data_IF_527740641748
#
_entry.id   IF_527740641748
#
_cell.length_a   1.000
_cell.length_b   1.000
_cell.length_c   1.000
_cell.angle_alpha   90.00
_cell.angle_beta   90.00
_cell.angle_gamma   90.00
#
_symmetry.space_group_name_H-M   'P 1'
#
loop_
_entity.id
_entity.type
_entity.pdbx_description
1 polymer ?
#
# COMPACT_ATOMS: atom_id res chain seq x y z
N UNK A 1 5.05 4.30 3.83
CA UNK A 1 4.51 6.01 3.41
C UNK A 1 4.78 6.21 1.95
N UNK A 2 4.12 6.77 1.04
CA UNK A 2 4.80 7.44 -0.33
C UNK A 2 4.10 8.74 -0.39
N UNK A 3 5.69 9.63 0.79
CA UNK A 3 5.46 10.99 0.42
C UNK A 3 6.39 11.03 -0.53
N UNK A 4 6.15 12.26 -1.38
CA UNK A 4 6.81 13.06 -2.23
C UNK A 4 8.24 13.51 -1.56
N UNK A 5 9.40 13.13 -2.28
CA UNK A 5 10.74 13.23 -1.94
C UNK A 5 10.73 15.03 -2.15
N UNK A 6 10.36 15.29 -3.10
CA UNK A 6 10.49 16.63 -3.30
C UNK A 6 9.68 17.56 -2.59
N UNK A 7 8.38 17.07 -1.94
CA UNK A 7 7.55 18.34 -1.37
C UNK A 7 7.47 17.34 -0.04
N UNK A 8 7.90 16.64 0.26
CA UNK A 8 7.68 16.46 1.47
C UNK A 8 6.04 15.34 2.39
N UNK A 9 5.04 15.80 1.61
CA UNK A 9 3.49 16.07 2.01
C UNK A 9 3.29 14.52 0.76
N UNK A 10 2.54 13.91 1.32
CA UNK A 10 1.97 12.89 0.51
C UNK A 10 0.22 13.96 -0.04
N UNK A 11 0.13 13.19 -1.29
CA UNK A 11 -1.03 13.71 -2.27
C UNK A 11 -1.97 13.70 -1.36
N UNK A 12 -2.15 13.00 -0.72
CA UNK A 12 -3.72 12.86 0.39
C UNK A 12 -3.89 13.80 1.16
N UNK A 13 -2.88 14.31 1.83
CA UNK A 13 -2.63 15.55 2.51
C UNK A 13 -2.49 16.84 2.02
N UNK A 14 -2.38 17.12 0.82
CA UNK A 14 -3.07 18.20 0.04
C UNK A 14 -4.35 18.65 -0.72
N UNK A 15 -4.97 16.93 -0.91
CA UNK A 15 -5.95 17.19 -1.65
C UNK A 15 -6.93 17.12 -0.67
N UNK A 16 -6.93 16.59 0.90
CA UNK A 16 -8.18 16.55 1.68
C UNK A 16 -7.22 16.94 3.40
N UNK A 17 -6.30 17.15 3.36
CA UNK A 17 -6.08 18.01 4.55
C UNK A 17 -5.44 16.52 5.64
N UNK A 18 -5.67 15.59 5.64
CA UNK A 18 -5.39 14.71 5.81
C UNK A 18 -5.22 13.08 5.91
N UNK A 19 -4.59 11.92 6.01
CA UNK A 19 -3.91 10.55 5.70
C UNK A 19 -5.17 9.79 6.13
N UNK A 20 -5.69 9.41 5.21
CA UNK A 20 -7.06 8.35 5.32
C UNK A 20 -6.61 7.26 6.09
N UNK A 21 -6.90 6.65 7.54
CA UNK A 21 -6.77 5.63 8.00
C UNK A 21 -7.89 4.60 7.48
N UNK A 22 -6.69 3.60 7.63
CA UNK A 22 -8.17 2.65 7.55
C UNK A 22 -9.43 2.22 8.68
N UNK A 23 -10.45 1.77 8.37
CA UNK A 23 -11.25 1.80 9.44
C UNK A 23 -11.54 3.08 10.61
N UNK A 24 -11.62 4.51 10.16
CA UNK A 24 -11.77 5.09 11.28
C UNK A 24 -13.14 5.10 11.63
N UNK A 25 -13.52 4.42 13.00
CA UNK A 25 -14.87 4.36 14.09
C UNK A 25 -16.17 4.42 13.05
N UNK A 26 -16.80 3.70 14.03
CA UNK A 26 -18.58 3.91 13.14
C UNK A 26 -18.47 5.05 12.99
N UNK A 27 -19.29 5.15 12.00
CA UNK A 27 -20.22 6.21 11.62
C UNK A 27 -21.05 6.43 12.41
N UNK A 28 -21.03 7.68 13.07
CA UNK A 28 -22.16 7.84 13.91
C UNK A 28 -23.37 7.68 12.81
N UNK A 29 -24.72 7.33 13.66
CA UNK A 29 -25.81 7.42 13.11
C UNK A 29 -26.28 8.51 12.37
N UNK A 30 -26.25 8.74 10.93
CA UNK A 30 -26.84 9.97 10.72
C UNK A 30 -28.32 9.62 10.20
N UNK A 31 -29.16 10.76 10.38
CA UNK A 31 -30.57 10.36 10.41
C UNK A 31 -31.09 10.98 8.88
N UNK A 32 -30.05 10.87 7.66
CA UNK A 32 -30.02 11.11 6.47
C UNK A 32 -29.87 9.71 5.83
N UNK A 33 -31.04 9.02 5.40
CA UNK A 33 -30.54 7.54 4.72
C UNK A 33 -28.99 7.99 3.58
N UNK A 34 -29.63 8.49 2.86
CA UNK A 34 -28.10 8.91 1.72
C UNK A 34 -26.51 8.91 1.90
N UNK A 35 -26.78 9.64 3.66
CA UNK A 35 -25.03 9.75 4.00
C UNK A 35 -24.97 8.03 4.42
N UNK A 36 -26.12 6.99 4.91
CA UNK A 36 -25.33 5.66 5.01
C UNK A 36 -25.67 4.93 4.40
N UNK A 37 -26.31 4.88 3.23
CA UNK A 37 -25.78 4.15 1.89
C UNK A 37 -24.25 4.86 1.33
N UNK A 38 -24.28 5.61 1.60
CA UNK A 38 -22.38 6.33 0.99
C UNK A 38 -21.56 5.69 1.92
N UNK A 39 -21.60 5.89 3.21
CA UNK A 39 -20.90 5.05 3.96
C UNK A 39 -20.72 3.72 3.26
N UNK A 40 -21.72 3.01 3.91
CA UNK A 40 -21.74 1.36 3.39
C UNK A 40 -20.81 1.26 1.95
N UNK A 41 -21.38 1.66 1.40
CA UNK A 41 -20.80 1.75 -0.42
C UNK A 41 -19.49 1.49 -0.07
N UNK A 42 -18.99 2.77 0.60
CA UNK A 42 -17.48 3.48 0.81
C UNK A 42 -16.89 2.73 1.36
N UNK A 43 -17.51 1.81 2.38
CA UNK A 43 -16.83 0.58 3.36
C UNK A 43 -16.58 -0.85 2.52
N UNK A 44 -17.73 -1.13 1.41
CA UNK A 44 -18.03 -2.24 0.45
C UNK A 44 -16.52 -1.98 -0.37
N UNK A 45 -16.82 -1.15 -0.95
CA UNK A 45 -15.26 -0.56 -2.03
C UNK A 45 -13.98 -0.78 -1.36
N UNK A 46 -13.87 -0.65 -0.10
CA UNK A 46 -12.48 -0.49 0.48
C UNK A 46 -12.37 -1.79 0.56
N UNK A 47 -13.26 -2.59 1.11
CA UNK A 47 -13.07 -4.06 1.73
C UNK A 47 -12.73 -4.75 -0.12
N UNK A 48 -13.49 -4.46 -0.83
CA UNK A 48 -12.77 -5.32 -1.91
C UNK A 48 -11.68 -4.67 -2.59
N UNK A 49 -11.40 -3.61 -2.26
CA UNK A 49 -9.95 -2.99 -2.82
C UNK A 49 -8.61 -3.82 -1.97
N UNK A 50 -8.76 -3.68 -1.06
CA UNK A 50 -8.13 -4.63 -0.30
C UNK A 50 -7.72 -6.07 -0.40
N UNK A 51 -9.12 -6.60 -0.37
CA UNK A 51 -8.99 -8.21 -0.86
C UNK A 51 -7.72 -8.05 -2.93
N UNK A 52 -8.35 -7.61 -3.19
CA UNK A 52 -7.95 -7.30 -4.86
C UNK A 52 -6.29 -6.88 -4.35
N UNK A 53 -6.13 -6.44 -3.78
CA UNK A 53 -4.21 -5.80 -3.23
C UNK A 53 -3.55 -7.36 -2.57
N UNK A 54 -4.34 -7.89 -1.88
CA UNK A 54 -3.70 -9.14 -1.31
C UNK A 54 -3.70 -10.26 -2.49
N UNK A 55 -4.63 -10.34 -3.56
CA UNK A 55 -4.46 -11.22 -4.90
C UNK A 55 -3.50 -10.77 -5.35
N UNK A 56 -3.54 -9.91 -6.25
CA UNK A 56 -2.47 -8.98 -6.45
C UNK A 56 -0.81 -9.49 -6.38
N UNK A 57 -1.01 -9.42 -4.20
CA UNK A 57 0.62 -9.26 -4.05
C UNK A 57 1.16 -11.01 -4.17
N UNK A 58 -0.12 -11.76 -4.05
CA UNK A 58 0.50 -12.89 -3.70
C UNK A 58 0.70 -13.29 -5.50
N UNK A 59 0.01 -13.28 -6.68
CA UNK A 59 0.63 -13.33 -7.80
C UNK A 59 1.45 -12.81 -8.15
N UNK A 60 2.09 -11.30 -7.76
CA UNK A 60 3.19 -10.73 -7.93
C UNK A 60 4.44 -11.21 -7.25
N UNK A 61 4.04 -12.27 -6.02
CA UNK A 61 5.52 -12.45 -5.55
C UNK A 61 5.55 -14.02 -5.67
N UNK A 62 4.39 -14.70 -6.36
CA UNK A 62 4.66 -16.30 -6.96
C UNK A 62 5.70 -15.73 -8.79
N UNK A 63 5.52 -14.98 -9.20
CA UNK A 63 6.00 -14.68 -10.18
C UNK A 63 7.72 -13.92 -10.39
N UNK A 64 7.61 -13.28 -9.38
CA UNK A 64 9.28 -13.05 -8.46
C UNK A 64 10.08 -13.70 -7.90
N UNK A 65 9.33 -14.49 -7.75
CA UNK A 65 9.80 -15.63 -7.15
C UNK A 65 10.40 -16.88 -8.12
N UNK A 66 9.88 -16.66 -9.34
CA UNK A 66 10.17 -17.71 -10.05
C UNK A 66 11.33 -17.13 -10.85
N UNK A 67 11.30 -16.38 -11.01
CA UNK A 67 12.54 -15.08 -11.53
C UNK A 67 13.85 -14.92 -10.91
N UNK A 68 13.47 -15.97 -9.31
CA UNK A 68 14.80 -15.41 -8.33
C UNK A 68 15.90 -16.47 -8.85
N UNK A 69 17.31 -16.20 -9.06
CA UNK A 69 18.49 -16.75 -9.14
C UNK A 69 18.55 -17.39 -7.60
N UNK A 70 18.95 -18.43 -7.67
CA UNK A 70 19.82 -18.91 -6.60
C UNK A 70 21.11 -17.51 -5.96
N UNK A 71 21.09 -17.19 -4.75
CA UNK A 71 22.41 -16.34 -4.36
C UNK A 71 23.57 -16.73 -4.83
N UNK A 72 24.20 -15.89 -5.39
CA UNK A 72 25.91 -16.50 -5.42
C UNK A 72 26.75 -16.59 -4.20
N UNK A 73 26.73 -18.00 -3.79
CA UNK A 73 27.75 -17.94 -2.50
C UNK A 73 28.94 -17.04 -2.81
N UNK A 74 29.46 -16.06 -1.54
CA UNK A 74 30.41 -15.63 -1.29
C UNK A 74 31.10 -16.27 -0.21
N UNK A 75 32.91 -16.03 -0.54
CA UNK A 75 33.99 -16.67 0.46
C UNK A 75 34.41 -15.53 1.42
N UNK A 76 34.77 -15.78 2.39
CA UNK A 76 35.55 -14.83 3.40
C UNK A 76 36.83 -14.19 1.99
N UNK A 77 36.57 -12.95 2.30
CA UNK A 77 37.99 -12.64 1.80
C UNK A 77 37.15 -11.89 0.02
N UNK A 78 36.03 -12.12 0.03
CA UNK A 78 35.96 -12.04 -1.40
C UNK A 78 35.59 -10.37 -2.08
N UNK A 79 36.35 -9.77 -3.00
CA UNK A 79 35.89 -9.00 -3.29
C UNK A 79 34.80 -8.49 -4.11
N UNK A 80 33.80 -7.41 -3.56
CA UNK A 80 32.49 -7.13 -4.58
C UNK A 80 32.13 -6.14 -4.96
N UNK A 81 32.13 -5.30 -5.89
CA UNK A 81 30.87 -4.14 -6.41
C UNK A 81 30.06 -4.12 -5.78
N UNK A 82 29.41 -3.03 -4.78
CA UNK A 82 28.80 -2.43 -4.34
C UNK A 82 28.49 -1.37 -4.89
N UNK A 83 26.70 -1.21 -5.05
CA UNK A 83 26.21 0.20 -6.15
C UNK A 83 25.41 0.51 -4.84
N UNK A 84 26.05 1.79 -4.47
CA UNK A 84 25.80 2.36 -3.24
C UNK A 84 24.47 3.80 -3.61
N UNK A 85 24.36 3.80 -4.73
CA UNK A 85 23.36 4.69 -5.04
C UNK A 85 21.56 4.40 -4.76
N UNK A 86 20.63 5.62 -4.23
CA UNK A 86 19.43 5.29 -3.45
C UNK A 86 19.00 6.06 -4.64
#
# INVERSE_FOLDING_TARGET
STVSSSTGYAPFELNYGYMPRWMTTPVGESPYRGVSYFAERARANLLRAHDAIIESRVNQTYYANKKRRESPEFFKGQLVYLSTKN
#
